data_IF_200721939060
#
_entry.id   IF_200721939060
#
_cell.length_a   1.000
_cell.length_b   1.000
_cell.length_c   1.000
_cell.angle_alpha   90.00
_cell.angle_beta   90.00
_cell.angle_gamma   90.00
#
_symmetry.space_group_name_H-M   'P 1'
#
loop_
_entity.id
_entity.type
_entity.pdbx_description
1 polymer ?
#
# COMPACT_ATOMS: atom_id res chain seq x y z
N UNK A 1 -39.43 49.95 6.56
CA UNK A 1 -39.32 49.03 5.07
C UNK A 1 -38.22 49.04 4.65
N UNK A 2 -36.93 48.70 5.09
CA UNK A 2 -35.83 47.98 4.63
C UNK A 2 -35.24 46.79 4.15
N UNK A 3 -35.54 46.34 2.90
CA UNK A 3 -35.28 45.20 3.14
C UNK A 3 -33.58 45.17 1.87
N UNK A 4 -32.61 44.80 2.52
CA UNK A 4 -31.28 45.23 2.51
C UNK A 4 -31.13 43.93 1.23
N UNK A 5 -30.82 44.81 -0.35
CA UNK A 5 -30.35 43.56 -1.33
C UNK A 5 -29.19 42.92 -0.92
N UNK A 6 -29.21 41.73 -0.49
CA UNK A 6 -28.44 40.66 -1.84
C UNK A 6 -27.79 40.84 -2.41
N UNK A 7 -26.30 41.23 -2.43
CA UNK A 7 -25.53 41.59 -3.02
C UNK A 7 -24.23 40.23 -3.05
N UNK A 8 -25.46 39.39 -3.97
CA UNK A 8 -24.37 37.98 -3.90
C UNK A 8 -22.77 38.00 -4.38
N UNK A 9 -21.80 38.44 -3.85
CA UNK A 9 -20.51 38.19 -4.16
C UNK A 9 -20.05 36.94 -4.34
N UNK A 10 -19.70 37.01 -5.29
CA UNK A 10 -19.36 35.73 -6.72
C UNK A 10 -17.93 35.40 -5.88
N UNK A 11 -18.34 33.90 -4.91
CA UNK A 11 -17.16 33.49 -4.99
C UNK A 11 -16.49 32.55 -6.02
N UNK A 12 -15.51 33.40 -6.11
CA UNK A 12 -14.10 32.92 -7.38
C UNK A 12 -13.77 31.44 -6.68
N UNK A 13 -14.08 30.53 -6.50
CA UNK A 13 -13.73 29.55 -5.96
C UNK A 13 -12.57 29.15 -6.95
N UNK A 14 -11.08 29.37 -6.27
CA UNK A 14 -10.22 28.49 -7.23
C UNK A 14 -9.89 27.56 -7.14
N UNK A 15 -10.62 26.77 -8.41
CA UNK A 15 -10.47 25.19 -9.02
C UNK A 15 -8.95 25.10 -8.88
N UNK A 16 -8.24 25.02 -7.58
CA UNK A 16 -6.94 24.60 -7.66
C UNK A 16 -7.10 22.65 -8.32
N UNK A 17 -6.84 22.65 -9.13
CA UNK A 17 -6.98 21.24 -10.02
C UNK A 17 -6.44 20.11 -9.40
N UNK A 18 -7.47 19.22 -8.98
CA UNK A 18 -6.57 18.22 -8.64
C UNK A 18 -5.83 17.06 -9.63
N UNK A 19 -4.81 17.64 -9.87
CA UNK A 19 -4.11 16.91 -11.24
C UNK A 19 -3.34 15.36 -10.55
N UNK A 20 -4.04 14.59 -10.65
CA UNK A 20 -3.23 13.28 -10.52
C UNK A 20 -1.70 12.60 -11.28
N UNK A 21 -1.24 12.21 -10.23
CA UNK A 21 -0.04 11.52 -11.40
C UNK A 21 0.19 10.65 -13.03
N UNK A 22 -1.27 10.37 -12.76
CA UNK A 22 -1.93 9.56 -14.12
C UNK A 22 -1.88 10.33 -14.96
N UNK A 23 -2.73 11.66 -14.72
CA UNK A 23 -3.01 12.64 -15.92
C UNK A 23 -1.77 13.51 -16.09
N UNK A 24 -0.79 13.66 -15.23
CA UNK A 24 0.43 14.53 -15.20
C UNK A 24 1.46 13.75 -16.60
N UNK A 25 1.62 12.12 -15.78
CA UNK A 25 2.53 11.39 -17.25
C UNK A 25 2.11 10.20 -17.54
N UNK A 26 0.41 10.60 -18.34
CA UNK A 26 0.11 9.58 -18.72
C UNK A 26 0.67 8.92 -20.31
N UNK A 27 1.40 10.24 -20.72
CA UNK A 27 1.99 10.45 -22.05
C UNK A 27 3.41 9.52 -21.74
N UNK A 28 4.05 9.56 -20.88
CA UNK A 28 5.29 8.83 -20.29
C UNK A 28 5.19 7.43 -20.62
N UNK A 29 6.38 6.50 -21.92
CA UNK A 29 6.70 5.44 -22.45
C UNK A 29 5.65 3.96 -21.44
N UNK A 30 6.37 4.62 -20.38
CA UNK A 30 6.26 3.21 -19.17
C UNK A 30 4.94 3.50 -18.48
N UNK A 31 4.27 4.55 -19.03
CA UNK A 31 2.49 4.70 -18.33
C UNK A 31 1.44 4.04 -19.12
N UNK A 32 1.80 4.93 -20.41
CA UNK A 32 1.08 5.06 -21.58
C UNK A 32 1.46 3.16 -22.66
N UNK A 33 2.66 1.87 -22.37
CA UNK A 33 2.60 1.35 -23.08
C UNK A 33 2.73 0.01 -22.19
N UNK A 34 3.18 -0.03 -20.93
CA UNK A 34 3.59 -0.82 -19.84
C UNK A 34 1.67 -1.62 -19.62
N UNK A 35 1.90 -3.03 -20.01
CA UNK A 35 0.64 -3.50 -19.38
C UNK A 35 0.80 -4.62 -18.83
N UNK A 36 -0.26 -5.06 -17.77
CA UNK A 36 0.27 -6.58 -17.55
C UNK A 36 0.66 -8.07 -18.59
N UNK A 37 1.44 -8.94 -18.38
CA UNK A 37 1.38 -9.91 -19.07
C UNK A 37 2.92 -9.33 -19.70
N UNK A 38 3.05 -8.33 -19.99
CA UNK A 38 4.67 -8.13 -20.63
C UNK A 38 5.79 -8.55 -19.97
N UNK A 39 6.92 -8.91 -21.07
CA UNK A 39 8.08 -9.36 -20.20
C UNK A 39 9.46 -8.00 -20.08
N UNK A 40 10.04 -8.52 -18.72
CA UNK A 40 11.14 -7.84 -18.05
C UNK A 40 11.41 -7.04 -19.78
N UNK A 41 12.13 -7.71 -20.73
CA UNK A 41 12.63 -7.01 -22.18
C UNK A 41 12.18 -6.17 -22.54
N UNK A 42 10.39 -6.53 -22.81
CA UNK A 42 9.52 -5.91 -23.06
C UNK A 42 9.47 -4.27 -22.54
N UNK A 43 9.56 -4.21 -21.26
CA UNK A 43 9.59 -3.18 -20.32
C UNK A 43 10.61 -2.63 -20.49
N UNK A 44 11.97 -3.04 -20.94
CA UNK A 44 13.15 -2.82 -20.72
C UNK A 44 12.99 -1.86 -22.25
N UNK A 45 12.66 -2.52 -23.14
CA UNK A 45 12.55 -1.93 -24.54
C UNK A 45 11.43 -0.54 -24.65
N UNK A 46 10.85 -0.42 -23.56
CA UNK A 46 9.80 0.80 -23.68
C UNK A 46 10.38 1.88 -22.57
N UNK A 47 10.85 1.95 -21.32
CA UNK A 47 11.34 2.18 -20.49
C UNK A 47 12.98 3.15 -20.12
N UNK A 48 13.77 2.09 -21.04
CA UNK A 48 15.62 1.54 -20.79
C UNK A 48 15.58 1.02 -18.91
N UNK A 49 16.73 1.25 -18.92
CA UNK A 49 17.63 0.70 -17.82
C UNK A 49 16.39 1.24 -16.90
N UNK A 50 16.34 0.56 -15.29
CA UNK A 50 15.49 0.73 -14.10
C UNK A 50 16.81 1.77 -13.54
N UNK A 51 16.28 2.74 -12.93
CA UNK A 51 17.04 2.85 -11.94
C UNK A 51 17.45 2.33 -10.63
N UNK A 52 16.71 1.23 -10.48
CA UNK A 52 17.23 -0.04 -9.73
C UNK A 52 16.30 -0.83 -9.54
N UNK A 53 16.74 -2.13 -9.49
CA UNK A 53 15.92 -3.89 -9.68
C UNK A 53 16.30 -4.00 -8.25
N UNK A 54 15.00 -4.81 -7.82
CA UNK A 54 14.73 -5.39 -5.97
C UNK A 54 13.92 -6.87 -6.50
N UNK A 55 14.44 -8.06 -5.89
CA UNK A 55 12.95 -8.81 -5.52
C UNK A 55 12.21 -8.20 -4.52
N UNK A 56 11.14 -8.95 -5.17
CA UNK A 56 9.73 -8.81 -4.10
C UNK A 56 9.99 -9.63 -2.84
N UNK A 57 9.37 -9.06 -1.65
CA UNK A 57 9.96 -9.35 -0.41
C UNK A 57 8.46 -10.46 0.04
N UNK A 58 7.25 -10.18 -0.34
CA UNK A 58 6.02 -10.75 0.21
C UNK A 58 5.14 -11.72 -0.60
N UNK A 59 5.28 -11.53 -2.16
CA UNK A 59 5.23 -12.51 -2.90
C UNK A 59 6.15 -12.58 -4.29
N UNK A 60 6.29 -13.78 -4.69
CA UNK A 60 7.54 -14.35 -5.86
C UNK A 60 7.36 -12.93 -6.71
N UNK A 61 8.77 -12.72 -6.91
CA UNK A 61 9.28 -11.82 -8.42
C UNK A 61 10.21 -10.64 -8.49
N UNK A 62 9.99 -10.02 -9.26
CA UNK A 62 10.87 -8.68 -9.08
C UNK A 62 10.22 -7.41 -9.07
N UNK A 63 10.91 -6.46 -8.91
CA UNK A 63 10.17 -5.09 -9.24
C UNK A 63 11.54 -3.76 -10.22
N UNK A 64 11.01 -3.12 -10.36
CA UNK A 64 11.59 -2.11 -11.09
C UNK A 64 11.18 -0.73 -11.04
N UNK A 65 12.34 -0.02 -10.13
CA UNK A 65 12.34 1.68 -9.89
C UNK A 65 12.44 2.58 -10.91
N UNK A 66 11.78 3.19 -11.59
CA UNK A 66 12.10 4.29 -12.55
C UNK A 66 11.57 6.07 -11.85
N UNK A 67 12.37 6.87 -12.34
CA UNK A 67 12.26 8.43 -12.16
C UNK A 67 11.44 8.62 -13.30
N UNK A 68 10.45 9.26 -13.50
CA UNK A 68 9.22 10.01 -14.73
C UNK A 68 10.28 11.29 -14.56
N UNK A 69 10.24 12.06 -15.76
CA UNK A 69 10.36 13.29 -15.71
C UNK A 69 9.71 13.88 -16.67
N UNK A 70 8.95 15.38 -16.68
CA UNK A 70 8.22 15.82 -17.47
C UNK A 70 8.52 17.48 -17.64
N UNK A 71 8.85 17.84 -18.14
CA UNK A 71 9.31 19.77 -18.27
C UNK A 71 8.32 20.48 -17.68
N UNK A 72 8.87 21.13 -16.13
CA UNK A 72 7.75 21.63 -15.43
C UNK A 72 7.53 20.87 -14.57
N UNK A 73 7.45 19.83 -14.27
CA UNK A 73 6.76 18.82 -13.31
C UNK A 73 8.18 18.33 -11.85
N UNK A 74 7.51 18.09 -11.03
CA UNK A 74 8.52 17.32 -10.41
C UNK A 74 9.28 15.81 -10.97
N UNK A 75 9.87 15.16 -10.57
CA UNK A 75 10.18 13.92 -10.60
C UNK A 75 8.89 12.99 -10.67
N UNK A 76 8.50 11.99 -10.47
CA UNK A 76 7.85 11.12 -10.44
C UNK A 76 8.23 9.95 -10.36
N UNK A 77 8.33 9.24 -9.03
CA UNK A 77 8.87 7.69 -8.68
C UNK A 77 7.50 6.63 -9.42
N UNK A 78 8.12 5.61 -9.95
CA UNK A 78 7.00 4.91 -10.97
C UNK A 78 7.97 3.65 -11.00
N UNK A 79 6.98 2.43 -10.07
CA UNK A 79 7.83 0.92 -10.40
C UNK A 79 6.74 0.16 -11.38
N UNK A 80 7.11 -0.78 -12.15
CA UNK A 80 6.78 -2.07 -12.45
C UNK A 80 7.18 -3.04 -11.63
N UNK A 81 6.32 -3.89 -10.87
CA UNK A 81 6.64 -4.84 -10.42
C UNK A 81 5.79 -6.31 -11.58
N UNK A 82 6.79 -7.52 -11.23
CA UNK A 82 6.94 -8.55 -12.01
C UNK A 82 6.41 -10.13 -11.10
N UNK A 83 5.93 -10.24 -11.39
CA UNK A 83 5.15 -12.13 -11.00
C UNK A 83 6.68 -12.75 -10.94
N UNK A 84 6.43 -13.98 -10.56
CA UNK A 84 7.63 -15.04 -10.35
C UNK A 84 7.74 -15.53 -11.91
N UNK A 85 6.81 -15.58 -12.94
CA UNK A 85 7.10 -15.86 -14.40
C UNK A 85 7.60 -14.60 -15.09
N UNK A 86 7.88 -13.75 -14.18
CA UNK A 86 8.99 -12.47 -15.03
C UNK A 86 8.00 -11.45 -15.88
N UNK A 87 6.66 -11.54 -15.79
CA UNK A 87 5.54 -11.32 -16.57
C UNK A 87 5.02 -9.81 -15.50
N UNK A 88 4.67 -8.14 -15.73
CA UNK A 88 4.34 -7.39 -15.34
C UNK A 88 3.05 -7.99 -14.82
N UNK A 89 2.45 -7.47 -13.61
CA UNK A 89 1.63 -8.03 -12.92
C UNK A 89 1.33 -6.37 -12.19
N UNK A 90 1.54 -5.76 -11.64
CA UNK A 90 1.40 -3.75 -11.21
C UNK A 90 2.13 -3.26 -11.76
N UNK A 91 1.63 -1.83 -11.90
CA UNK A 91 2.54 -0.62 -11.75
C UNK A 91 2.14 0.25 -11.13
N UNK A 92 2.47 1.50 -10.47
CA UNK A 92 2.16 2.60 -9.58
C UNK A 92 2.98 3.89 -9.74
N UNK A 93 2.60 4.74 -9.24
CA UNK A 93 3.69 6.45 -9.18
C UNK A 93 4.22 6.10 -8.03
N UNK A 94 4.95 5.28 -7.25
CA UNK A 94 5.59 5.02 -6.21
C UNK A 94 6.95 4.56 -6.34
N UNK A 95 8.16 4.21 -5.38
CA UNK A 95 9.24 3.54 -5.13
C UNK A 95 8.46 1.68 -4.90
N UNK A 96 8.82 1.03 -5.73
CA UNK A 96 9.54 -0.80 -4.93
C UNK A 96 9.54 -1.18 -3.58
N UNK A 97 10.04 -0.24 -2.99
CA UNK A 97 10.27 -0.50 -1.27
C UNK A 97 8.54 0.05 -0.83
N UNK A 98 8.68 1.26 -1.31
CA UNK A 98 6.98 1.82 -0.70
C UNK A 98 5.69 0.62 -0.65
N UNK A 99 6.37 -0.19 -2.39
CA UNK A 99 4.49 -0.88 -2.52
C UNK A 99 5.16 -2.08 -1.85
N UNK A 100 6.67 -2.59 -1.30
CA UNK A 100 6.88 -3.54 -0.54
C UNK A 100 6.26 -3.46 0.89
N UNK A 101 6.38 -2.31 1.27
CA UNK A 101 5.77 -1.93 2.60
C UNK A 101 4.34 -1.98 2.92
N UNK A 102 3.50 -1.52 2.14
CA UNK A 102 2.55 -1.61 1.40
C UNK A 102 1.48 -2.79 1.15
N UNK A 103 2.47 -3.51 0.54
CA UNK A 103 2.14 -5.25 1.14
C UNK A 103 2.09 -5.67 1.70
N UNK A 104 3.49 -5.68 2.70
CA UNK A 104 3.33 -6.21 4.28
C UNK A 104 2.68 -5.84 5.17
N UNK A 105 1.59 -4.23 5.17
CA UNK A 105 0.64 -3.86 5.80
C UNK A 105 -0.85 -4.65 5.04
N UNK A 106 -0.45 -4.78 4.04
CA UNK A 106 -1.96 -5.58 3.70
C UNK A 106 -1.74 -7.08 3.65
N UNK A 107 -0.95 -7.89 3.71
CA UNK A 107 -0.88 -9.15 4.31
C UNK A 107 -0.64 -9.20 6.03
N UNK A 108 -0.27 -8.02 6.15
CA UNK A 108 -0.11 -8.44 7.92
C UNK A 108 -1.66 -8.45 8.42
N UNK A 109 -2.56 -7.49 7.99
CA UNK A 109 -4.04 -6.81 8.06
C UNK A 109 -4.66 -8.35 7.53
N UNK A 110 -4.19 -9.14 6.77
CA UNK A 110 -5.11 -10.41 6.22
C UNK A 110 -4.96 -11.75 7.16
N UNK A 111 -3.20 -11.78 7.54
CA UNK A 111 -3.38 -12.40 8.97
C UNK A 111 -4.03 -12.42 10.19
N UNK A 112 -4.12 -11.07 10.37
CA UNK A 112 -4.69 -10.65 11.83
C UNK A 112 -6.27 -11.12 11.69
N UNK A 113 -6.68 -11.14 10.46
CA UNK A 113 -8.37 -11.60 10.26
C UNK A 113 -8.37 -12.57 10.41
N UNK A 114 -7.67 -13.76 10.18
CA UNK A 114 -7.42 -14.72 9.87
C UNK A 114 -7.36 -15.71 11.26
N UNK A 115 -7.32 -15.08 12.27
CA UNK A 115 -7.15 -15.56 13.50
C UNK A 115 -8.34 -15.82 13.42
N UNK A 116 -8.74 -17.13 14.36
CA UNK A 116 -10.06 -17.51 14.58
C UNK A 116 -10.24 -16.82 16.09
N UNK A 117 -11.41 -15.66 16.11
CA UNK A 117 -11.69 -15.57 17.32
C UNK A 117 -11.78 -16.01 18.53
N UNK A 118 -10.51 -16.21 19.15
CA UNK A 118 -10.70 -16.84 20.50
C UNK A 118 -11.55 -16.02 21.28
N UNK A 119 -12.67 -17.39 20.95
CA UNK A 119 -13.86 -17.63 22.09
C UNK A 119 -13.46 -16.80 23.58
N UNK A 120 -14.09 -15.55 24.27
CA UNK A 120 -14.15 -15.41 25.28
C UNK A 120 -15.18 -16.84 25.90
N UNK A 121 -14.02 -17.76 26.45
CA UNK A 121 -14.90 -18.90 27.47
C UNK A 121 -14.58 -18.16 28.98
N UNK A 122 -15.30 -17.32 29.74
CA UNK A 122 -15.55 -17.33 30.24
C UNK A 122 -15.83 -18.20 31.29
N UNK A 123 -15.11 -19.24 32.18
CA UNK A 123 -15.34 -19.53 32.88
C UNK A 123 -15.03 -19.29 34.49
N UNK A 124 -16.09 -19.01 35.09
CA UNK A 124 -16.17 -18.50 36.27
C UNK A 124 -15.42 -19.19 37.97
N UNK A 125 -15.47 -18.10 38.44
CA UNK A 125 -14.69 -18.58 39.85
C UNK A 125 -15.26 -19.60 40.26
N UNK A 126 -14.40 -20.82 40.97
CA UNK A 126 -14.43 -21.29 41.85
C UNK A 126 -13.21 -22.28 42.42
N UNK A 127 -12.56 -21.86 43.68
CA UNK A 127 -12.57 -21.83 44.55
C UNK A 127 -11.48 -21.86 45.42
N UNK A 128 -11.45 -20.72 46.51
CA UNK A 128 -11.04 -20.51 47.92
C UNK A 128 -11.69 -20.94 48.57
N UNK A 129 -11.82 -22.17 49.42
CA UNK A 129 -11.49 -22.70 50.83
C UNK A 129 -10.84 -24.00 50.88
N UNK A 130 -9.97 -23.95 51.81
CA UNK A 130 -10.29 -23.93 53.27
C UNK A 130 -8.75 -23.62 53.61
N UNK A 131 -8.90 -23.67 54.72
CA UNK A 131 -7.74 -23.61 55.81
C UNK A 131 -8.09 -24.61 56.65
N UNK A 132 -7.28 -25.08 57.28
CA UNK A 132 -6.78 -25.78 58.03
C UNK A 132 -6.20 -27.12 58.82
N UNK A 133 -5.37 -27.38 59.66
CA UNK A 133 -4.63 -28.85 60.37
C UNK A 133 -4.64 -29.60 59.63
N UNK A 134 -3.41 -30.30 60.10
CA UNK A 134 -3.01 -30.81 61.58
C UNK A 134 -1.53 -31.72 61.06
N UNK A 135 -0.27 -31.24 61.50
CA UNK A 135 0.48 -32.02 62.04
C UNK A 135 0.58 -33.84 61.61
N UNK A 136 2.09 -33.86 60.82
CA UNK A 136 3.08 -34.52 61.86
C UNK A 136 4.28 -34.98 61.09
N UNK A 137 5.47 -34.01 61.72
CA UNK A 137 7.03 -35.41 61.37
C UNK A 137 7.07 -36.28 62.13
N UNK A 138 7.52 -37.46 61.87
CA UNK A 138 8.80 -37.62 60.83
C UNK A 138 8.86 -38.91 60.70
N UNK A 139 10.26 -38.86 59.48
CA UNK A 139 11.27 -40.22 60.24
C UNK A 139 12.12 -40.07 58.97
#
# INVERSE_FOLDING_TARGET
>A
MNQSTCALLLVLAAFAGCSSNSSTYHDQPLVAKVDNGMSKEQVLQIGGAPGAQSDRTVVPGTCFDYMLSKPGQKQQPYMVSFDQAGKVDKTRFMTCAEWSNAQHGRHGRVRLLMQPAAGHSRHSLAAMRNLSLDRKLPL
#
